data_IF_591838972981
#
_entry.id   IF_591838972981
#
_cell.length_a   1.000
_cell.length_b   1.000
_cell.length_c   1.000
_cell.angle_alpha   90.00
_cell.angle_beta   90.00
_cell.angle_gamma   90.00
#
_symmetry.space_group_name_H-M   'P 1'
#
loop_
_entity.id
_entity.type
_entity.pdbx_description
1 polymer ?
#
# COMPACT_ATOMS: atom_id res chain seq x y z
N UNK A 1 17.78 -3.35 63.93
CA UNK A 1 18.22 -2.66 63.46
C UNK A 1 19.00 -3.41 62.14
N UNK A 2 18.30 -4.56 61.23
CA UNK A 2 18.71 -4.53 59.93
C UNK A 2 17.42 -5.41 59.28
N UNK A 3 17.28 -4.62 58.31
CA UNK A 3 15.99 -5.41 56.96
C UNK A 3 17.27 -5.10 55.60
N UNK A 4 16.71 -6.72 54.89
CA UNK A 4 17.37 -6.84 53.90
C UNK A 4 17.45 -5.81 52.41
N UNK A 5 18.87 -6.50 51.76
CA UNK A 5 18.92 -6.18 50.24
C UNK A 5 17.95 -6.30 49.58
N UNK A 6 17.12 -5.49 48.66
CA UNK A 6 16.53 -5.63 47.42
C UNK A 6 17.15 -5.09 46.13
N UNK A 7 17.63 -6.51 45.34
CA UNK A 7 18.33 -6.75 43.76
C UNK A 7 17.52 -5.68 43.11
N UNK A 8 17.60 -4.96 42.75
CA UNK A 8 17.80 -3.85 41.34
C UNK A 8 17.71 -4.86 40.25
N UNK A 9 16.38 -5.23 39.84
CA UNK A 9 16.67 -6.36 38.62
C UNK A 9 16.32 -5.70 37.53
N UNK A 10 17.45 -5.23 37.27
CA UNK A 10 17.53 -4.17 35.66
C UNK A 10 16.72 -5.09 34.66
N UNK A 11 15.56 -4.38 34.28
CA UNK A 11 14.79 -4.64 33.17
C UNK A 11 15.51 -4.46 31.79
N UNK A 12 15.63 -6.13 31.11
CA UNK A 12 16.22 -5.95 29.64
C UNK A 12 15.49 -5.04 29.04
N UNK A 13 15.84 -4.53 28.05
CA UNK A 13 15.22 -3.46 27.22
C UNK A 13 14.67 -4.67 26.80
N UNK A 14 13.39 -4.65 26.54
CA UNK A 14 12.99 -5.27 25.19
C UNK A 14 12.80 -4.21 24.14
N UNK A 15 13.85 -4.26 23.36
CA UNK A 15 13.13 -3.87 22.27
C UNK A 15 12.55 -4.64 21.54
N UNK A 16 11.48 -3.78 21.92
CA UNK A 16 10.03 -4.02 20.71
C UNK A 16 10.45 -3.84 19.42
N UNK A 17 10.59 -5.06 19.16
CA UNK A 17 10.69 -5.38 17.60
C UNK A 17 9.03 -4.86 17.06
N UNK A 18 9.20 -3.52 16.60
CA UNK A 18 8.04 -3.01 15.81
C UNK A 18 7.49 -3.78 14.62
N UNK A 19 6.95 -5.45 14.79
CA UNK A 19 6.62 -5.51 13.65
C UNK A 19 5.98 -4.93 12.94
N UNK A 20 6.67 -4.71 11.84
CA UNK A 20 5.61 -3.58 10.68
C UNK A 20 4.24 -4.70 10.54
N UNK A 21 2.71 -4.33 10.87
CA UNK A 21 1.91 -5.16 10.89
C UNK A 21 1.78 -4.98 8.99
N UNK A 22 1.61 -6.09 8.67
CA UNK A 22 1.11 -6.10 7.71
C UNK A 22 -0.38 -6.14 7.54
N UNK A 23 -1.28 -5.65 6.33
CA UNK A 23 -2.31 -5.71 6.34
C UNK A 23 -3.54 -7.04 6.08
N UNK A 24 -4.20 -7.49 6.56
CA UNK A 24 -4.87 -8.27 6.31
C UNK A 24 -5.53 -8.46 5.25
N UNK A 25 -5.26 -9.98 4.70
CA UNK A 25 -6.28 -10.14 2.94
C UNK A 25 -7.37 -9.29 2.98
N UNK A 26 -8.20 -8.93 1.96
CA UNK A 26 -9.26 -8.48 1.90
C UNK A 26 -9.27 -7.43 0.52
N UNK A 27 -10.47 -7.45 0.42
CA UNK A 27 -11.03 -6.41 -1.02
C UNK A 27 -11.13 -5.10 -0.13
N UNK A 28 -10.58 -4.26 -0.81
CA UNK A 28 -10.19 -2.36 -0.67
C UNK A 28 -10.28 -1.66 -1.64
N UNK A 29 -10.87 -0.63 -1.42
CA UNK A 29 -10.43 0.68 -2.24
C UNK A 29 -9.05 1.42 -1.43
N UNK A 30 -7.82 1.47 -2.11
CA UNK A 30 -7.07 2.08 -1.89
C UNK A 30 -6.98 3.37 -2.27
N UNK A 31 -7.33 4.73 -1.34
CA UNK A 31 -7.46 5.69 -1.41
C UNK A 31 -6.57 6.93 -0.51
N UNK A 32 -5.58 7.86 -1.62
CA UNK A 32 -5.05 8.61 -0.68
C UNK A 32 -5.44 9.66 0.18
N UNK A 33 -4.28 9.95 0.87
CA UNK A 33 -4.81 10.68 2.35
C UNK A 33 -4.60 11.38 2.16
N UNK A 34 -5.33 12.58 1.51
CA UNK A 34 -4.73 14.01 1.72
C UNK A 34 -5.99 15.08 2.14
N UNK A 35 -5.76 15.84 2.41
CA UNK A 35 -6.88 16.74 3.24
C UNK A 35 -8.15 17.13 2.74
N UNK A 36 -8.00 17.48 1.45
CA UNK A 36 -9.62 17.84 0.88
C UNK A 36 -9.97 16.77 -0.46
N UNK A 37 -9.34 15.85 -0.91
CA UNK A 37 -9.55 14.72 -1.78
C UNK A 37 -9.25 13.71 -1.60
N UNK A 38 -10.43 13.00 -1.53
CA UNK A 38 -10.83 11.16 -2.17
C UNK A 38 -10.26 10.59 -3.91
N UNK A 39 -8.98 11.03 -4.03
CA UNK A 39 -8.23 10.36 -4.95
C UNK A 39 -8.24 8.58 -4.35
N UNK A 40 -8.85 7.71 -5.84
CA UNK A 40 -8.40 6.31 -5.21
C UNK A 40 -7.93 5.76 -6.44
N UNK A 41 -6.87 4.76 -6.41
CA UNK A 41 -5.98 3.79 -7.22
C UNK A 41 -7.02 3.45 -8.27
N UNK A 42 -7.46 3.52 -9.56
CA UNK A 42 -7.99 3.09 -10.71
C UNK A 42 -6.99 2.66 -11.48
N UNK A 43 -7.86 1.38 -13.07
CA UNK A 43 -6.99 1.57 -13.90
C UNK A 43 -8.04 1.90 -14.92
N UNK A 44 -7.45 1.97 -16.12
CA UNK A 44 -8.46 2.70 -17.50
C UNK A 44 -8.23 1.70 -18.37
N UNK A 45 -7.63 0.54 -18.63
CA UNK A 45 -7.66 -0.82 -19.04
C UNK A 45 -6.50 -1.28 -19.14
N UNK A 46 -6.73 -2.84 -19.81
CA UNK A 46 -5.20 -3.31 -19.55
C UNK A 46 -3.92 -3.10 -20.17
N UNK A 47 -2.75 -3.41 -19.20
CA UNK A 47 -1.93 -3.16 -19.69
C UNK A 47 -1.62 -1.35 -20.11
N UNK A 48 -2.23 -0.66 -19.27
CA UNK A 48 -2.29 0.69 -18.81
C UNK A 48 -1.85 1.41 -17.58
N UNK A 49 -0.83 2.77 -17.50
CA UNK A 49 -0.60 3.04 -16.01
C UNK A 49 -2.26 3.54 -15.16
N UNK A 50 -1.69 2.28 -14.06
CA UNK A 50 -2.92 3.17 -12.95
C UNK A 50 -2.98 4.75 -13.02
N UNK A 51 -4.08 5.55 -12.38
CA UNK A 51 -4.36 6.16 -12.13
C UNK A 51 -5.10 6.92 -11.05
N UNK A 52 -5.25 8.22 -10.62
CA UNK A 52 -6.21 8.61 -9.51
C UNK A 52 -7.63 8.91 -10.18
N UNK A 53 -8.12 8.71 -9.68
CA UNK A 53 -9.56 9.01 -10.06
C UNK A 53 -10.79 9.85 -8.58
N UNK A 54 -11.24 10.62 -8.80
CA UNK A 54 -12.36 11.42 -7.87
C UNK A 54 -13.18 10.28 -7.16
N UNK A 55 -13.17 9.99 -6.03
CA UNK A 55 -13.90 8.96 -5.01
C UNK A 55 -13.41 7.84 -5.51
N UNK A 56 -13.74 6.38 -4.63
CA UNK A 56 -13.74 5.45 -4.77
C UNK A 56 -15.40 5.24 -6.52
N UNK A 57 -14.55 3.70 -7.06
CA UNK A 57 -15.15 3.51 -8.18
C UNK A 57 -15.19 2.18 -8.79
N UNK A 58 -15.87 1.09 -9.23
CA UNK A 58 -15.77 0.01 -9.36
C UNK A 58 -13.95 -0.44 -10.29
N UNK A 59 -13.80 -0.11 -11.07
CA UNK A 59 -12.47 -0.10 -11.61
C UNK A 59 -11.26 0.11 -10.57
N UNK A 60 -11.86 0.53 -8.95
CA UNK A 60 -10.59 1.01 -7.97
C UNK A 60 -10.85 -0.02 -6.95
N UNK A 61 -11.52 -1.46 -7.28
CA UNK A 61 -11.66 -2.04 -6.43
C UNK A 61 -10.53 -3.54 -6.29
N UNK A 62 -9.92 -3.81 -5.39
CA UNK A 62 -8.59 -4.31 -5.37
C UNK A 62 -8.80 -5.48 -4.17
N UNK A 63 -8.33 -7.03 -4.30
CA UNK A 63 -7.98 -7.70 -3.64
C UNK A 63 -6.81 -8.05 -3.62
N UNK A 64 -6.54 -7.37 -1.98
CA UNK A 64 -5.21 -7.63 -1.65
C UNK A 64 -4.80 -8.69 -0.83
N UNK A 65 -3.63 -9.83 -1.35
CA UNK A 65 -3.48 -10.93 -0.82
C UNK A 65 -2.36 -11.03 -0.56
N UNK A 66 -1.79 -11.86 0.75
CA UNK A 66 -0.41 -12.03 1.28
C UNK A 66 0.23 -13.05 0.22
N UNK A 67 1.59 -12.50 -0.34
CA UNK A 67 2.17 -13.37 -1.21
C UNK A 67 3.75 -13.42 -0.39
N UNK A 68 4.58 -14.11 -0.49
CA UNK A 68 5.56 -14.95 -0.08
C UNK A 68 6.60 -13.85 0.37
N UNK A 69 6.80 -12.90 -0.47
CA UNK A 69 7.47 -11.82 -0.57
C UNK A 69 7.36 -10.58 -0.02
N UNK A 70 5.94 -10.50 0.25
CA UNK A 70 4.82 -9.47 0.49
C UNK A 70 3.29 -9.46 0.04
N UNK A 71 2.72 -8.54 -0.36
CA UNK A 71 1.39 -9.01 -1.06
C UNK A 71 1.31 -8.46 -2.62
N UNK A 72 0.25 -9.16 -2.83
CA UNK A 72 -0.52 -9.20 -4.41
C UNK A 72 -1.65 -8.14 -4.25
N UNK A 73 -1.74 -7.35 -5.17
CA UNK A 73 -2.87 -6.15 -5.33
C UNK A 73 -3.25 -6.12 -6.72
N UNK A 74 -4.91 -7.03 -6.72
CA UNK A 74 -5.42 -7.53 -7.98
C UNK A 74 -6.49 -7.16 -7.88
N UNK A 75 -7.34 -6.65 -9.14
CA UNK A 75 -8.65 -6.03 -9.40
C UNK A 75 -9.41 -7.26 -9.57
N UNK A 76 -10.87 -6.76 -8.97
CA UNK A 76 -11.86 -7.83 -8.23
C UNK A 76 -12.54 -7.78 -9.52
N UNK A 77 -12.64 -6.81 -10.33
CA UNK A 77 -13.79 -7.00 -11.85
C UNK A 77 -13.10 -7.34 -13.54
N UNK A 78 -11.52 -7.59 -13.52
CA UNK A 78 -11.20 -7.41 -14.83
C UNK A 78 -10.32 -8.87 -15.22
N UNK A 79 -10.89 -9.56 -13.93
CA UNK A 79 -10.37 -11.49 -13.95
C UNK A 79 -8.81 -11.28 -13.88
N UNK A 80 -7.79 -10.82 -13.17
CA UNK A 80 -7.12 -10.86 -12.97
C UNK A 80 -5.58 -9.64 -12.86
N UNK A 81 -6.18 -8.99 -13.25
CA UNK A 81 -5.09 -7.44 -13.64
C UNK A 81 -4.86 -7.29 -12.35
N UNK A 82 -3.12 -6.85 -12.27
CA UNK A 82 -2.58 -7.10 -11.17
C UNK A 82 -1.86 -6.07 -11.37
N UNK A 83 -1.67 -4.85 -9.84
CA UNK A 83 -0.67 -4.06 -9.79
C UNK A 83 0.47 -4.20 -9.79
N UNK A 84 1.49 -3.41 -11.14
CA UNK A 84 2.98 -4.25 -11.40
C UNK A 84 3.44 -3.06 -11.88
N UNK A 85 4.90 -3.04 -11.41
CA UNK A 85 6.09 -1.87 -11.76
C UNK A 85 6.39 -2.85 -13.17
N UNK A 86 6.78 -1.92 -14.32
CA UNK A 86 7.50 -2.52 -15.49
C UNK A 86 8.74 -2.13 -15.55
N UNK A 87 9.87 -2.63 -16.02
CA UNK A 87 11.50 -2.10 -15.99
C UNK A 87 11.24 -0.74 -16.74
N UNK A 88 12.11 0.10 -16.45
CA UNK A 88 12.36 1.55 -17.18
C UNK A 88 10.86 2.23 -17.03
N UNK A 89 9.62 1.88 -16.04
CA UNK A 89 8.52 2.54 -15.93
C UNK A 89 8.82 3.29 -14.78
N UNK A 90 8.30 4.74 -14.39
CA UNK A 90 8.46 5.37 -12.54
C UNK A 90 6.94 5.30 -12.60
N UNK A 91 6.07 4.51 -13.26
CA UNK A 91 4.58 4.29 -12.77
C UNK A 91 4.14 2.84 -12.36
N UNK A 92 2.83 2.80 -12.27
CA UNK A 92 2.23 1.30 -11.23
C UNK A 92 1.71 1.41 -12.33
N UNK A 93 1.64 -0.19 -13.37
CA UNK A 93 0.35 -0.61 -14.57
C UNK A 93 -0.36 -1.41 -13.70
N UNK A 94 -1.62 -1.49 -14.61
CA UNK A 94 -2.51 -2.84 -14.41
C UNK A 94 -2.41 -3.85 -15.74
N UNK A 95 -2.00 -5.33 -14.96
CA UNK A 95 -1.37 -6.13 -16.46
C UNK A 95 -1.77 -7.32 -15.96
N UNK A 96 -1.90 -7.96 -16.94
CA UNK A 96 -1.86 -9.39 -17.10
C UNK A 96 -0.98 -10.47 -17.36
N UNK A 97 -1.43 -11.52 -16.81
CA UNK A 97 -0.81 -13.31 -17.11
C UNK A 97 0.90 -12.77 -17.06
N UNK A 98 1.51 -12.71 -18.24
CA UNK A 98 2.71 -13.09 -18.42
C UNK A 98 4.00 -12.21 -18.43
N UNK A 99 3.01 -10.47 -18.20
CA UNK A 99 3.69 -9.61 -18.43
C UNK A 99 4.21 -9.33 -16.87
N UNK A 100 3.86 -10.07 -15.81
CA UNK A 100 4.00 -9.65 -14.42
C UNK A 100 5.59 -9.51 -14.24
N UNK A 101 6.76 -8.86 -13.44
CA UNK A 101 7.49 -7.80 -13.50
C UNK A 101 8.15 -8.20 -12.00
N UNK A 102 7.34 -7.69 -10.93
CA UNK A 102 7.32 -7.91 -10.23
C UNK A 102 5.82 -7.85 -9.55
N UNK A 103 4.90 -8.65 -8.92
CA UNK A 103 4.11 -8.16 -7.88
C UNK A 103 3.38 -8.20 -6.84
N UNK A 104 4.33 -8.44 -6.16
CA UNK A 104 4.55 -8.66 -4.96
C UNK A 104 4.76 -6.80 -4.28
N UNK A 105 4.31 -6.38 -3.18
CA UNK A 105 4.39 -5.31 -2.92
C UNK A 105 4.30 -4.91 -1.00
N UNK A 106 5.49 -4.30 -0.84
CA UNK A 106 5.52 -4.29 0.64
C UNK A 106 4.48 -3.15 1.11
N UNK A 107 3.13 -3.85 1.94
CA UNK A 107 2.13 -2.68 2.25
C UNK A 107 2.31 -2.49 3.98
N UNK A 108 3.01 -1.60 4.01
CA UNK A 108 2.73 -1.48 6.12
C UNK A 108 1.92 -0.05 6.15
N UNK A 109 1.95 -0.59 7.93
CA UNK A 109 1.37 0.34 8.33
C UNK A 109 2.11 1.90 8.69
N UNK A 110 1.19 2.97 8.48
CA UNK A 110 2.23 3.76 9.25
C UNK A 110 1.67 4.92 9.07
N UNK A 111 1.38 5.67 10.16
CA UNK A 111 0.64 6.97 10.73
C UNK A 111 -0.72 6.39 10.73
N UNK A 112 -1.58 7.27 10.40
CA UNK A 112 -2.83 6.47 10.35
C UNK A 112 -3.59 6.07 9.05
N UNK A 113 -2.34 5.07 8.60
CA UNK A 113 -2.95 3.98 7.02
C UNK A 113 -1.10 3.77 6.57
N UNK A 114 -1.26 3.21 5.64
CA UNK A 114 -0.14 2.58 5.07
C UNK A 114 0.21 3.18 4.10
N UNK A 115 1.95 2.46 4.01
CA UNK A 115 2.71 2.43 2.97
C UNK A 115 2.42 1.24 1.73
N UNK A 116 3.00 2.29 0.56
CA UNK A 116 3.13 0.48 -0.74
C UNK A 116 4.46 0.90 -1.32
N UNK A 117 5.08 0.20 -1.21
CA UNK A 117 6.72 0.33 -2.15
C UNK A 117 6.82 -1.04 -2.94
N UNK A 118 7.90 -1.32 -3.07
CA UNK A 118 8.88 -2.42 -4.04
C UNK A 118 9.36 -2.81 -2.72
N UNK A 119 9.37 -4.82 -2.89
CA UNK A 119 10.21 -5.30 -1.94
C UNK A 119 11.18 -5.14 -2.01
N UNK A 120 11.69 -5.69 -0.95
CA UNK A 120 13.45 -6.22 -1.26
C UNK A 120 14.42 -4.80 -1.88
N UNK A 121 14.09 -3.56 -1.83
CA UNK A 121 15.12 -2.29 -1.81
C UNK A 121 15.37 -1.92 -0.10
N UNK A 122 16.68 -1.31 -0.18
CA UNK A 122 17.29 -0.76 0.89
C UNK A 122 16.26 0.54 0.91
N UNK A 123 16.27 0.81 2.56
CA UNK A 123 15.48 2.23 3.00
C UNK A 123 15.68 2.99 2.24
N UNK A 124 17.19 3.87 1.54
CA UNK A 124 17.62 4.49 1.00
C UNK A 124 16.93 4.36 -0.34
N UNK A 125 16.83 3.25 -0.72
CA UNK A 125 16.67 2.98 -2.77
C UNK A 125 15.03 3.24 -2.90
N UNK A 126 14.50 2.88 -1.62
CA UNK A 126 13.27 2.14 -1.72
C UNK A 126 12.09 3.32 -2.27
N UNK A 127 11.26 2.64 -3.29
CA UNK A 127 10.42 3.30 -4.29
C UNK A 127 8.62 2.80 -3.77
N UNK A 128 8.36 4.49 -3.47
CA UNK A 128 7.10 4.25 -2.87
C UNK A 128 5.85 5.00 -4.02
N UNK A 129 4.80 4.28 -3.67
CA UNK A 129 3.57 4.61 -4.80
C UNK A 129 3.08 6.15 -4.68
N UNK A 130 3.36 7.17 -4.93
CA UNK A 130 3.74 8.38 -5.06
C UNK A 130 2.03 9.03 -5.74
N UNK A 131 1.57 10.03 -5.52
CA UNK A 131 0.40 10.18 -5.95
C UNK A 131 1.26 12.09 -6.59
N UNK A 132 0.17 11.96 -8.19
CA UNK A 132 0.45 13.05 -8.73
C UNK A 132 -0.87 13.93 -8.84
N UNK A 133 -1.68 14.63 -8.04
CA UNK A 133 -3.07 15.15 -8.47
C UNK A 133 -3.14 15.89 -9.28
N UNK A 134 -2.24 16.66 -9.11
CA UNK A 134 -2.69 17.79 -10.67
C UNK A 134 -2.46 16.84 -12.24
N UNK A 135 -1.85 15.74 -12.16
CA UNK A 135 -1.98 15.10 -13.63
C UNK A 135 -2.40 14.01 -13.50
N UNK A 136 -3.43 13.75 -12.03
CA UNK A 136 -4.18 12.72 -12.27
C UNK A 136 -3.31 10.87 -12.26
N UNK A 137 -2.57 11.04 -11.57
CA UNK A 137 -1.20 10.31 -12.09
C UNK A 137 -0.98 9.34 -10.61
N UNK A 138 -0.30 8.16 -10.94
CA UNK A 138 0.25 7.49 -9.97
C UNK A 138 2.05 6.71 -10.30
N UNK A 139 2.85 7.38 -9.55
CA UNK A 139 4.51 7.05 -9.73
C UNK A 139 5.14 6.48 -8.66
N UNK A 140 6.08 5.95 -8.98
CA UNK A 140 7.35 5.12 -7.68
C UNK A 140 8.20 6.21 -7.94
N UNK A 141 8.13 6.93 -7.06
CA UNK A 141 9.61 7.73 -6.44
C UNK A 141 10.00 7.15 -4.97
N UNK A 142 11.19 7.81 -4.69
CA UNK A 142 12.03 8.01 -3.47
C UNK A 142 11.49 9.04 -2.93
N UNK A 143 11.35 8.44 -1.56
CA UNK A 143 10.57 9.71 -0.51
C UNK A 143 11.57 9.80 0.82
N UNK A 144 11.63 11.12 1.51
CA UNK A 144 12.20 10.65 2.95
C UNK A 144 10.77 10.16 3.27
N UNK A 145 11.18 9.55 4.60
CA UNK A 145 10.40 8.50 5.16
C UNK A 145 9.63 9.47 5.58
N UNK A 146 9.45 10.75 6.27
CA UNK A 146 8.40 12.23 6.80
C UNK A 146 7.73 12.47 5.48
N UNK A 147 8.02 12.68 4.36
CA UNK A 147 6.90 12.73 2.82
C UNK A 147 6.42 11.67 2.42
N UNK A 148 6.61 10.31 3.04
CA UNK A 148 5.48 9.09 2.30
C UNK A 148 4.51 9.36 2.08
N UNK A 149 3.93 9.31 1.00
CA UNK A 149 2.56 9.15 0.53
C UNK A 149 1.32 7.88 2.21
N UNK A 150 0.26 8.49 2.68
CA UNK A 150 0.10 7.32 3.26
C UNK A 150 -1.20 7.43 2.42
N UNK A 151 -1.76 6.05 2.87
CA UNK A 151 -2.87 5.45 1.46
C UNK A 151 -3.69 4.50 2.93
N UNK A 152 -4.88 5.43 2.01
CA UNK A 152 -6.28 4.52 3.34
C UNK A 152 -6.86 3.40 2.70
N UNK A 153 -6.78 2.12 3.64
CA UNK A 153 -7.07 1.05 2.72
C UNK A 153 -8.81 0.89 3.02
N UNK A 154 -9.37 1.46 2.69
CA UNK A 154 -11.43 1.47 2.96
C UNK A 154 -11.76 0.11 2.45
N UNK A 155 -12.61 -0.89 3.33
CA UNK A 155 -13.22 -2.07 3.05
C UNK A 155 -14.12 -1.81 2.10
N UNK A 156 -14.48 -2.58 0.86
CA UNK A 156 -15.64 -2.82 0.46
C UNK A 156 -16.87 -2.63 1.05
N UNK A 157 -17.00 -3.65 1.61
CA UNK A 157 -18.17 -4.19 3.08
C UNK A 157 -18.90 -2.81 3.83
N UNK A 158 -17.63 -1.83 4.13
CA UNK A 158 -17.83 -0.43 4.55
C UNK A 158 -18.22 0.89 3.44
N UNK A 159 -18.11 0.20 2.44
CA UNK A 159 -18.57 1.29 0.98
C UNK A 159 -18.99 0.85 -0.06
N UNK A 160 -19.91 -0.38 0.65
CA UNK A 160 -20.81 -1.20 -0.46
C UNK A 160 -22.19 0.04 -0.91
N UNK A 161 -22.81 1.30 0.01
CA UNK A 161 -23.73 2.04 -0.37
C UNK A 161 -22.94 3.42 -1.24
N UNK A 162 -22.17 3.64 -1.07
CA UNK A 162 -20.96 4.50 -2.06
C UNK A 162 -20.50 4.09 -3.27
N UNK A 163 -20.67 3.45 -3.50
CA UNK A 163 -20.57 2.34 -4.77
C UNK A 163 -21.64 2.14 -5.73
N UNK A 164 -21.91 2.83 -7.27
CA UNK A 164 -22.82 2.17 -8.05
C UNK A 164 -22.43 0.71 -8.30
N UNK A 165 -22.39 -0.07 -7.21
CA UNK A 165 -21.70 -1.17 -7.65
C UNK A 165 -23.10 -2.65 -6.95
#
# INVERSE_FOLDING_TARGET
MFWPKAALLSILGLSALVSAQRVSDGVYFIVAAATDSQFSVSHQGPEEPLVLVNGPNKEGIWDIEASGTGQTIKNVLTGGWTANDIPNSDRVWAVTGDQLTHTAWNVTAFNDGYQISLPDMSDEERLYWTPDFALRRLYLSQQKVSDVQVWLLRDILALADECDV
#
